data_IF_090277456431
#
_entry.id   IF_090277456431
#
_cell.length_a   1.000
_cell.length_b   1.000
_cell.length_c   1.000
_cell.angle_alpha   90.00
_cell.angle_beta   90.00
_cell.angle_gamma   90.00
#
_symmetry.space_group_name_H-M   'P 1'
#
loop_
_entity.id
_entity.type
_entity.pdbx_description
1 polymer ?
#
# COMPACT_ATOMS: atom_id res chain seq x y z
N UNK A 1 -20.37 -1.44 -14.90
CA UNK A 1 -19.27 -1.65 -13.65
C UNK A 1 -19.50 0.24 -13.55
N UNK A 2 -18.93 0.65 -12.36
CA UNK A 2 -17.95 1.97 -12.31
C UNK A 2 -16.93 1.79 -13.30
N UNK A 3 -16.37 3.00 -13.54
CA UNK A 3 -14.99 3.71 -14.09
C UNK A 3 -13.91 3.43 -12.77
N UNK A 4 -12.92 2.72 -13.03
CA UNK A 4 -12.01 3.17 -11.80
C UNK A 4 -10.87 3.79 -12.64
N UNK A 5 -10.69 4.65 -11.35
CA UNK A 5 -9.18 5.31 -12.40
C UNK A 5 -8.03 5.32 -10.47
N UNK A 6 -7.16 5.17 -11.14
CA UNK A 6 -5.97 4.98 -9.33
C UNK A 6 -4.79 5.92 -10.14
N UNK A 7 -5.10 7.05 -8.93
CA UNK A 7 -3.94 8.01 -8.54
C UNK A 7 -2.87 7.57 -7.92
N UNK A 8 -2.06 7.33 -8.38
CA UNK A 8 -0.53 6.79 -7.85
C UNK A 8 0.59 7.89 -8.31
N UNK A 9 1.72 7.99 -7.19
CA UNK A 9 3.08 8.03 -7.21
C UNK A 9 4.40 7.31 -8.15
N UNK A 10 4.92 7.64 -8.53
CA UNK A 10 6.16 6.97 -9.28
C UNK A 10 6.23 5.63 -8.66
N UNK A 11 6.42 4.65 -8.88
CA UNK A 11 6.34 3.02 -9.45
C UNK A 11 7.71 2.65 -8.73
N UNK A 12 8.31 3.32 -8.65
CA UNK A 12 9.58 2.86 -7.76
C UNK A 12 9.88 3.19 -6.44
N UNK A 13 8.64 4.24 -6.26
CA UNK A 13 9.48 4.84 -4.61
C UNK A 13 8.15 4.33 -4.14
N UNK A 14 6.35 4.40 -4.53
CA UNK A 14 5.67 4.84 -3.74
C UNK A 14 5.13 3.39 -3.01
N UNK A 15 5.70 2.94 -2.25
CA UNK A 15 5.03 1.19 -1.69
C UNK A 15 3.84 1.88 -0.63
N UNK A 16 3.22 2.92 -0.87
CA UNK A 16 1.48 2.79 -0.80
C UNK A 16 0.80 2.67 -2.19
N UNK A 17 1.10 2.74 -3.03
CA UNK A 17 0.61 3.45 -3.96
C UNK A 17 0.83 1.85 -4.77
N UNK A 18 1.71 1.35 -4.54
CA UNK A 18 2.11 -0.16 -4.95
C UNK A 18 0.34 -1.47 -4.30
N UNK A 19 0.15 -0.73 -2.94
CA UNK A 19 -1.05 -1.63 -2.66
C UNK A 19 -2.19 -2.21 -3.51
N UNK A 20 -2.85 -0.64 -3.68
CA UNK A 20 -3.90 -0.70 -4.20
C UNK A 20 -3.78 -1.03 -5.89
N UNK A 21 -2.44 -0.72 -6.38
CA UNK A 21 -2.10 -1.23 -8.21
C UNK A 21 -2.11 -2.69 -7.88
N UNK A 22 -1.49 -3.39 -6.78
CA UNK A 22 -1.26 -5.19 -6.97
C UNK A 22 -2.65 -5.11 -6.99
N UNK A 23 -3.26 -5.18 -5.70
CA UNK A 23 -4.49 -5.30 -5.50
C UNK A 23 -5.57 -5.66 -6.71
N UNK A 24 -6.09 -4.75 -7.84
CA UNK A 24 -6.54 -4.95 -8.33
C UNK A 24 -6.04 -5.39 -9.98
N UNK A 25 -4.40 -5.33 -9.95
CA UNK A 25 -4.14 -6.29 -10.92
C UNK A 25 -4.10 -7.79 -10.81
N UNK A 26 -4.26 -8.23 -9.32
CA UNK A 26 -4.30 -9.18 -8.93
C UNK A 26 -5.16 -10.17 -9.57
N UNK A 27 -6.50 -9.65 -9.10
CA UNK A 27 -7.94 -10.07 -9.99
C UNK A 27 -8.19 -9.35 -10.72
N UNK A 28 -8.10 -9.18 -11.66
CA UNK A 28 -7.57 -8.99 -13.31
C UNK A 28 -8.89 -7.34 -13.42
N UNK A 29 -9.01 -6.80 -12.24
CA UNK A 29 -9.99 -5.28 -12.34
C UNK A 29 -9.32 -4.54 -13.43
N UNK A 30 -10.72 -3.89 -14.37
CA UNK A 30 -10.15 -2.96 -15.24
C UNK A 30 -9.64 -1.82 -14.60
N UNK A 31 -9.10 -0.81 -14.25
CA UNK A 31 -8.73 0.59 -14.08
C UNK A 31 -7.78 1.32 -14.44
N UNK A 32 -8.00 2.90 -15.21
CA UNK A 32 -6.75 3.68 -15.82
C UNK A 32 -6.39 4.23 -14.53
N UNK A 33 -4.29 4.32 -14.52
CA UNK A 33 -3.71 5.17 -13.83
C UNK A 33 -3.45 6.25 -14.34
N UNK A 34 -3.53 7.19 -13.18
CA UNK A 34 -3.06 8.72 -13.14
C UNK A 34 -2.28 8.99 -12.09
N UNK A 35 -0.84 8.47 -12.87
CA UNK A 35 0.33 8.51 -12.56
C UNK A 35 1.36 10.34 -12.57
N UNK A 36 1.16 10.38 -11.08
CA UNK A 36 1.62 11.90 -10.46
C UNK A 36 3.53 11.56 -10.46
N UNK A 37 3.96 12.21 -11.05
CA UNK A 37 5.79 12.34 -10.43
C UNK A 37 5.85 13.01 -9.20
N UNK A 38 6.52 12.45 -8.27
CA UNK A 38 6.77 13.08 -6.45
C UNK A 38 7.79 14.29 -7.05
N UNK A 39 7.09 15.58 -6.70
CA UNK A 39 7.53 16.35 -6.44
C UNK A 39 7.52 17.26 -5.24
N UNK A 40 8.18 17.26 -3.92
CA UNK A 40 7.58 17.82 -2.62
C UNK A 40 7.70 18.55 -2.34
N UNK A 41 8.28 20.24 -2.95
CA UNK A 41 8.21 21.19 -3.23
C UNK A 41 6.79 21.79 -2.68
N UNK A 42 6.53 22.56 -1.50
CA UNK A 42 5.44 23.57 -1.76
C UNK A 42 5.00 24.13 -3.41
N UNK A 43 3.69 23.80 -3.48
CA UNK A 43 2.83 24.55 -4.40
C UNK A 43 3.07 23.64 -5.56
N UNK A 44 4.30 22.65 -5.78
CA UNK A 44 4.84 21.98 -6.98
C UNK A 44 3.49 21.76 -7.62
N UNK A 45 3.67 21.14 -9.41
CA UNK A 45 3.13 20.03 -9.72
C UNK A 45 2.14 19.53 -9.34
N UNK A 46 3.26 18.40 -8.77
CA UNK A 46 2.33 17.25 -7.82
C UNK A 46 1.00 17.55 -7.00
N UNK A 47 1.75 18.42 -5.64
CA UNK A 47 0.13 18.78 -5.25
C UNK A 47 -0.67 19.71 -5.88
N UNK A 48 -0.44 20.26 -7.11
CA UNK A 48 -1.55 21.36 -7.56
C UNK A 48 -2.70 20.15 -8.13
N UNK A 49 -1.87 18.77 -9.24
CA UNK A 49 -2.79 18.07 -9.62
C UNK A 49 -3.25 17.23 -8.51
N UNK A 50 -2.39 16.52 -7.44
CA UNK A 50 -3.07 15.88 -6.86
C UNK A 50 -4.31 16.22 -5.79
N UNK A 51 -4.59 17.57 -5.52
CA UNK A 51 -5.15 18.51 -4.55
C UNK A 51 -6.83 18.53 -5.83
N UNK A 52 -6.71 18.60 -6.76
CA UNK A 52 -7.93 18.36 -7.69
C UNK A 52 -8.54 16.54 -7.71
N UNK A 53 -7.77 16.09 -7.14
CA UNK A 53 -8.55 14.44 -6.96
C UNK A 53 -8.76 14.24 -5.30
N UNK A 54 -8.19 14.71 -4.51
CA UNK A 54 -8.07 14.77 -3.09
C UNK A 54 -7.71 15.58 -2.32
N UNK A 55 -8.84 15.94 -0.99
CA UNK A 55 -8.06 16.73 0.15
C UNK A 55 -6.94 16.47 0.97
N UNK A 56 -6.63 15.11 1.07
CA UNK A 56 -5.99 14.49 1.43
C UNK A 56 -4.17 14.74 1.55
N UNK A 57 -3.98 15.11 0.52
CA UNK A 57 -2.59 15.44 -0.09
C UNK A 57 -1.91 14.37 -0.16
N UNK A 58 -2.25 13.21 -0.21
CA UNK A 58 -1.35 11.76 -0.46
C UNK A 58 -2.08 11.12 -1.27
N UNK A 59 -1.15 10.25 -2.18
CA UNK A 59 -1.17 9.05 -2.81
C UNK A 59 -1.47 7.73 -1.91
N UNK A 60 -2.09 6.73 -2.71
CA UNK A 60 -3.18 6.40 -3.93
C UNK A 60 -4.29 7.10 -3.03
N UNK A 61 -5.34 7.56 -4.86
CA UNK A 61 -6.70 7.68 -4.28
C UNK A 61 -6.96 6.82 -5.61
N UNK A 62 -8.26 6.16 -5.36
CA UNK A 62 -9.10 5.51 -6.03
C UNK A 62 -10.20 6.09 -6.40
N UNK A 63 -10.69 6.52 -7.70
CA UNK A 63 -11.87 7.00 -8.13
C UNK A 63 -12.75 6.24 -8.63
N UNK A 64 -13.90 6.52 -8.02
CA UNK A 64 -14.80 5.54 -8.79
C UNK A 64 -15.94 6.68 -8.77
N UNK A 65 -16.31 6.62 -10.49
CA UNK A 65 -16.82 7.15 -11.20
C UNK A 65 -16.80 9.21 -10.59
N UNK A 66 -15.24 9.29 -10.93
CA UNK A 66 -14.98 10.77 -10.00
C UNK A 66 -15.64 10.50 -8.91
N UNK A 67 -15.74 10.15 -7.74
CA UNK A 67 -15.81 9.94 -6.21
C UNK A 67 -14.34 9.15 -5.95
N UNK A 68 -14.03 10.56 -4.54
CA UNK A 68 -12.25 9.78 -4.18
C UNK A 68 -12.64 8.84 -2.91
N UNK A 69 -12.03 7.74 -3.21
CA UNK A 69 -11.53 6.88 -2.14
C UNK A 69 -10.50 6.84 -1.58
N UNK A 70 -9.71 7.21 -0.27
CA UNK A 70 -8.48 7.38 -0.25
C UNK A 70 -8.14 6.78 1.15
N UNK A 71 -6.82 6.36 1.66
CA UNK A 71 -6.34 5.28 2.36
C UNK A 71 -6.47 3.98 1.81
N UNK A 72 -5.41 3.19 1.59
CA UNK A 72 -5.32 1.59 1.36
C UNK A 72 -5.94 0.46 1.82
N UNK A 73 -6.68 1.10 2.51
CA UNK A 73 -7.48 0.02 3.78
C UNK A 73 -8.91 0.50 3.16
N UNK A 74 -9.11 1.78 2.68
CA UNK A 74 -10.64 1.98 2.53
C UNK A 74 -10.39 1.72 1.20
N UNK A 75 -9.72 1.99 -0.17
CA UNK A 75 -9.80 0.86 -0.92
C UNK A 75 -9.71 -0.12 -1.01
N UNK A 76 -9.30 -1.05 -0.50
CA UNK A 76 -9.71 -2.24 -0.05
C UNK A 76 -10.77 -3.16 0.04
N UNK A 77 -11.19 -2.26 0.83
CA UNK A 77 -12.52 -2.71 1.20
C UNK A 77 -13.70 -2.08 0.13
N UNK A 78 -13.45 -0.99 -0.19
CA UNK A 78 -14.21 -0.33 -1.68
C UNK A 78 -14.14 -1.26 -2.85
N UNK A 79 -13.09 -2.02 -2.96
CA UNK A 79 -12.91 -2.38 -4.00
C UNK A 79 -13.53 -4.07 -3.91
N UNK A 80 -13.26 -4.73 -2.64
CA UNK A 80 -14.39 -5.83 -2.67
C UNK A 80 -15.85 -5.54 -2.36
N UNK A 81 -16.16 -4.44 -1.87
CA UNK A 81 -17.85 -4.15 -1.74
C UNK A 81 -18.22 -4.03 -3.45
N UNK A 82 -17.38 -3.35 -4.00
CA UNK A 82 -17.45 -3.39 -5.19
C UNK A 82 -17.37 -4.34 -6.30
N UNK A 83 -17.05 -5.08 -5.85
CA UNK A 83 -16.16 -6.86 -6.48
C UNK A 83 -16.50 -7.63 -5.78
N UNK A 84 -17.25 -8.08 -4.99
CA UNK A 84 -17.82 -9.44 -4.23
C UNK A 84 -17.82 -11.08 -5.04
N UNK A 85 -17.39 -10.97 -6.44
CA UNK A 85 -17.37 -11.89 -7.38
C UNK A 85 -15.62 -13.03 -6.80
N UNK A 86 -14.78 -11.45 -6.60
CA UNK A 86 -13.73 -11.73 -6.07
C UNK A 86 -13.42 -11.88 -4.17
N UNK A 87 -13.16 -12.53 -4.08
CA UNK A 87 -12.54 -13.20 -2.43
C UNK A 87 -11.20 -12.44 -2.19
N UNK A 88 -11.41 -11.11 -1.84
CA UNK A 88 -10.74 -9.84 -1.72
C UNK A 88 -9.70 -9.94 0.03
N UNK A 89 -11.42 -10.59 0.58
CA UNK A 89 -10.90 -10.68 2.04
C UNK A 89 -11.51 -12.56 2.16
N UNK A 90 -10.99 -12.99 2.98
CA UNK A 90 -11.40 -14.47 3.28
C UNK A 90 -13.15 -14.22 3.70
N UNK A 91 -13.78 -15.50 3.09
CA UNK A 91 -15.38 -15.91 3.02
C UNK A 91 -15.62 -16.00 5.04
N UNK A 92 -13.93 -16.43 5.81
CA UNK A 92 -14.48 -16.55 7.01
C UNK A 92 -14.61 -15.52 7.54
N UNK A 93 -15.39 -15.22 8.32
CA UNK A 93 -15.61 -14.29 9.38
C UNK A 93 -14.18 -14.15 10.58
N UNK A 94 -14.10 -15.04 11.00
CA UNK A 94 -12.58 -15.00 11.81
C UNK A 94 -11.22 -14.61 10.91
N UNK A 95 -11.07 -15.52 10.02
CA UNK A 95 -10.04 -15.17 8.83
C UNK A 95 -9.89 -13.66 8.51
N UNK A 96 -10.95 -13.14 7.79
CA UNK A 96 -11.24 -12.18 7.50
C UNK A 96 -11.00 -11.06 9.10
N UNK A 97 -11.39 -11.11 9.64
CA UNK A 97 -11.03 -10.18 11.11
C UNK A 97 -9.46 -10.01 11.16
N UNK A 98 -8.91 -11.66 11.25
CA UNK A 98 -7.25 -12.28 11.22
C UNK A 98 -6.68 -11.00 10.15
N UNK A 99 -7.08 -11.00 8.48
CA UNK A 99 -6.21 -10.18 7.73
C UNK A 99 -6.57 -8.79 7.38
N UNK A 100 -7.97 -8.68 8.12
CA UNK A 100 -7.74 -6.49 8.06
C UNK A 100 -7.20 -6.59 9.54
N UNK A 101 -7.17 -7.54 10.54
CA UNK A 101 -5.81 -7.13 12.25
C UNK A 101 -4.49 -6.82 11.19
N UNK A 102 -3.80 -7.72 10.30
CA UNK A 102 -2.68 -7.81 9.57
C UNK A 102 -2.34 -6.82 8.61
N UNK A 103 -3.39 -6.63 7.97
CA UNK A 103 -3.08 -5.34 7.24
C UNK A 103 -3.50 -3.75 8.04
N UNK A 104 -3.86 -3.70 9.25
CA UNK A 104 -3.93 -2.45 9.70
C UNK A 104 -2.66 -2.44 10.63
N UNK A 105 -1.86 -3.28 11.07
CA UNK A 105 -0.43 -3.72 11.96
C UNK A 105 0.62 -2.56 10.66
N UNK A 106 0.19 -3.52 9.76
CA UNK A 106 1.20 -3.26 8.78
C UNK A 106 0.86 -2.12 8.02
N UNK A 107 0.19 -1.34 8.02
CA UNK A 107 -0.75 -0.02 7.86
C UNK A 107 -0.35 1.02 8.95
N UNK A 108 -0.22 0.69 10.01
CA UNK A 108 -0.17 1.87 11.54
C UNK A 108 1.68 1.80 11.73
N UNK A 109 2.09 0.42 11.59
CA UNK A 109 3.77 0.05 12.07
C UNK A 109 4.64 0.45 10.92
N UNK A 110 5.44 -0.11 11.95
CA UNK A 110 6.70 -0.82 11.17
C UNK A 110 7.43 1.08 10.43
N UNK A 111 7.69 1.58 11.62
CA UNK A 111 7.85 3.46 11.09
C UNK A 111 9.45 3.27 11.32
N UNK A 112 10.50 2.32 12.04
CA UNK A 112 11.90 2.05 11.78
C UNK A 112 12.43 1.88 10.45
N UNK A 113 11.66 0.73 10.06
CA UNK A 113 12.04 -0.11 8.98
C UNK A 113 11.44 1.26 7.98
N UNK A 114 9.93 2.03 8.12
CA UNK A 114 10.01 2.69 6.38
C UNK A 114 11.14 3.89 6.44
N UNK A 115 11.03 4.30 7.66
CA UNK A 115 12.35 5.81 7.57
C UNK A 115 13.58 4.73 7.08
N UNK A 116 13.91 3.92 7.09
CA UNK A 116 15.72 3.41 7.21
C UNK A 116 15.64 2.92 5.66
N UNK A 117 14.44 1.74 5.03
CA UNK A 117 14.89 1.19 3.95
C UNK A 117 13.33 1.85 3.16
N UNK A 118 13.56 2.77 2.65
CA UNK A 118 12.44 3.00 2.17
C UNK A 118 12.42 2.37 0.69
N UNK A 119 11.39 2.37 -0.32
CA UNK A 119 10.91 1.64 -1.53
C UNK A 119 11.67 2.55 -2.62
N UNK A 120 12.57 1.47 -2.76
CA UNK A 120 13.13 2.01 -4.20
C UNK A 120 13.88 0.55 -4.91
N UNK A 121 12.91 0.30 -6.17
CA UNK A 121 13.31 -0.71 -6.91
C UNK A 121 14.08 -1.33 -7.45
N UNK A 122 14.63 0.11 -8.10
CA UNK A 122 15.60 -0.04 -8.88
C UNK A 122 17.08 0.09 -8.41
N UNK A 123 16.93 0.53 -7.01
CA UNK A 123 18.67 0.63 -6.74
C UNK A 123 19.12 -0.74 -6.30
N UNK A 124 20.35 -1.14 -5.92
CA UNK A 124 21.03 -1.21 -5.39
C UNK A 124 22.04 -1.25 -4.51
N UNK A 125 21.82 -1.80 -2.94
CA UNK A 125 22.06 -0.72 -2.00
C UNK A 125 22.65 -1.78 -0.81
N UNK A 126 23.06 -2.87 -1.42
CA UNK A 126 23.43 -3.80 -0.07
C UNK A 126 24.72 -3.14 1.23
N UNK A 127 25.59 -2.53 0.81
CA UNK A 127 25.99 -1.56 1.85
C UNK A 127 25.59 -1.14 2.98
N UNK A 128 24.25 -0.12 2.02
CA UNK A 128 23.36 0.44 3.31
C UNK A 128 22.26 -0.53 3.77
N UNK A 129 21.91 -1.85 3.35
CA UNK A 129 21.47 -2.61 4.17
C UNK A 129 22.06 -3.11 5.50
N UNK A 130 23.42 -3.53 5.23
CA UNK A 130 24.58 -4.37 6.24
C UNK A 130 24.44 -3.13 7.37
N UNK A 131 24.66 -1.94 6.98
CA UNK A 131 24.87 -0.82 8.02
C UNK A 131 23.38 -1.01 9.06
N UNK A 132 22.11 -0.46 8.21
CA UNK A 132 21.12 -0.64 9.18
C UNK A 132 20.86 -2.10 9.55
N UNK A 133 21.17 -2.87 9.38
CA UNK A 133 21.24 -4.13 10.23
C UNK A 133 21.76 -4.36 11.52
N UNK A 134 23.09 -3.67 11.21
CA UNK A 134 24.12 -3.55 12.41
C UNK A 134 23.67 -2.46 13.12
N UNK A 135 23.14 -1.55 12.68
CA UNK A 135 23.21 -0.01 13.75
C UNK A 135 21.73 0.26 14.05
N UNK A 136 20.91 -0.42 13.48
CA UNK A 136 19.47 0.30 13.75
C UNK A 136 18.23 -1.59 14.49
N UNK A 137 18.48 -1.17 15.72
CA UNK A 137 17.62 -2.24 16.35
C UNK A 137 16.41 -2.38 16.34
N UNK A 138 15.55 -0.82 16.38
CA UNK A 138 14.46 -0.84 15.68
C UNK A 138 13.90 -1.40 14.29
N UNK A 139 14.47 -1.19 13.62
CA UNK A 139 14.60 -2.02 12.21
C UNK A 139 14.47 -3.50 12.56
N UNK A 140 15.51 -3.97 13.25
CA UNK A 140 15.59 -5.47 13.08
C UNK A 140 14.06 -5.96 14.24
N UNK A 141 13.69 -5.38 14.77
CA UNK A 141 12.12 -5.58 15.28
C UNK A 141 11.46 -5.60 14.56
N UNK A 142 11.22 -4.64 13.65
CA UNK A 142 9.89 -4.30 12.76
C UNK A 142 10.38 -5.65 11.46
N UNK A 143 11.79 -6.04 11.44
CA UNK A 143 11.96 -6.88 10.84
C UNK A 143 11.87 -8.32 10.89
N UNK A 144 12.09 -8.38 12.74
CA UNK A 144 11.00 -9.95 13.19
C UNK A 144 9.88 -10.08 13.46
N UNK A 145 9.25 -8.68 13.40
CA UNK A 145 7.82 -9.07 13.44
C UNK A 145 7.14 -9.35 12.44
N UNK A 146 7.65 -8.81 11.08
CA UNK A 146 6.84 -8.78 9.93
C UNK A 146 7.56 -10.75 9.59
N UNK A 147 8.39 -10.86 10.15
CA UNK A 147 8.54 -12.41 9.47
C UNK A 147 7.69 -13.18 10.65
N UNK A 148 7.99 -12.93 11.98
CA UNK A 148 6.71 -14.18 12.61
C UNK A 148 5.25 -13.57 11.96
N UNK A 149 5.08 -12.75 11.65
CA UNK A 149 3.26 -12.59 11.08
C UNK A 149 2.86 -13.39 9.94
N UNK A 150 4.70 -13.50 9.33
CA UNK A 150 4.12 -14.32 7.77
C UNK A 150 3.89 -15.97 8.09
N UNK A 151 4.94 -16.31 9.34
CA UNK A 151 5.33 -17.84 9.38
C UNK A 151 3.96 -18.05 10.18
N UNK A 152 3.23 -17.40 11.00
CA UNK A 152 1.79 -17.69 11.78
C UNK A 152 1.37 -18.18 10.48
N UNK A 153 0.83 -17.21 9.14
CA UNK A 153 -0.05 -17.09 8.40
C UNK A 153 0.15 -18.46 8.00
N UNK A 154 1.21 -18.62 7.37
CA UNK A 154 1.33 -20.08 6.82
C UNK A 154 1.34 -21.09 7.58
N UNK A 155 1.45 -21.40 8.29
CA UNK A 155 1.44 -22.17 9.54
C UNK A 155 0.54 -22.54 9.53
N UNK A 156 -1.09 -21.75 9.49
CA UNK A 156 -2.61 -22.08 9.79
C UNK A 156 -3.59 -21.82 8.56
N UNK A 157 -2.57 -22.03 7.49
CA UNK A 157 -2.79 -21.99 6.16
C UNK A 157 -2.68 -23.57 5.29
N UNK A 158 -1.79 -24.27 6.48
CA UNK A 158 -1.73 -25.48 5.87
C UNK A 158 -1.08 -26.07 4.57
#
# INVERSE_FOLDING_TARGET
MPALQLVIGNKNYSSWSMRPWVLLRHFGIAFEEIKLRFDFAPDSAFYRELTRHTPAGKVPVLLVDGFAVWDTLAIAETVADLHPEHAVWPRDAMQRARSRSLCAEMHAGFAALRSACPMNIEASLPEVGVRVMADEAAVRTDIARIDAMWAQQLAASG
#
